data_IF_088144728828
#
_entry.id   IF_088144728828
#
_cell.length_a   1.000
_cell.length_b   1.000
_cell.length_c   1.000
_cell.angle_alpha   90.00
_cell.angle_beta   90.00
_cell.angle_gamma   90.00
#
_symmetry.space_group_name_H-M   'P 1'
#
loop_
_entity.id
_entity.type
_entity.pdbx_description
1 polymer ?
#
# COMPACT_ATOMS: atom_id res chain seq x y z
N UNK A 1 3.02 14.50 -12.22
CA UNK A 1 3.47 14.57 -11.26
C UNK A 1 3.76 13.17 -10.75
N UNK A 2 5.32 12.54 -10.60
CA UNK A 2 5.36 11.13 -10.04
C UNK A 2 5.44 11.40 -8.34
N UNK A 3 4.97 10.14 -8.04
CA UNK A 3 4.94 10.25 -6.74
C UNK A 3 5.91 8.93 -6.15
N UNK A 4 6.48 8.78 -5.26
CA UNK A 4 7.57 8.14 -4.73
C UNK A 4 7.43 6.75 -4.25
N UNK A 5 5.79 7.14 -3.46
CA UNK A 5 4.88 6.06 -2.36
C UNK A 5 3.70 6.02 -2.76
N UNK A 6 2.79 5.20 -2.31
CA UNK A 6 1.38 5.40 -2.25
C UNK A 6 0.88 4.73 -0.84
N UNK A 7 -0.04 5.20 -0.27
CA UNK A 7 -0.55 4.80 0.72
C UNK A 7 -1.98 4.40 0.00
N UNK A 8 -2.39 3.23 0.59
CA UNK A 8 -3.91 2.87 -0.69
C UNK A 8 -4.63 2.33 0.52
N UNK A 9 -5.65 3.23 0.75
CA UNK A 9 -6.94 2.60 1.58
C UNK A 9 -7.81 1.65 0.93
N UNK A 10 -7.98 0.53 1.45
CA UNK A 10 -8.31 -0.46 1.03
C UNK A 10 -10.35 -0.42 0.64
N UNK A 11 -10.63 0.44 1.92
CA UNK A 11 -11.91 0.74 2.32
C UNK A 11 -12.41 2.34 1.27
N UNK A 12 -12.43 1.86 0.21
CA UNK A 12 -12.96 3.11 -0.48
C UNK A 12 -14.69 3.13 -0.87
N UNK A 13 -14.96 4.46 -0.72
CA UNK A 13 -16.39 4.45 -1.58
C UNK A 13 -16.48 4.42 -2.90
N UNK A 14 -17.16 4.43 -3.59
CA UNK A 14 -17.58 4.24 -5.23
C UNK A 14 -16.09 3.08 -6.31
N UNK A 15 -14.97 3.20 -5.68
CA UNK A 15 -14.07 2.32 -6.25
C UNK A 15 -13.01 1.60 -5.00
N UNK A 16 -13.17 0.34 -5.02
CA UNK A 16 -12.37 -0.20 -3.65
C UNK A 16 -10.60 0.09 -3.62
N UNK A 17 -10.19 0.09 -2.90
CA UNK A 17 -8.45 0.24 -2.61
C UNK A 17 -7.76 -1.07 -3.83
N UNK A 18 -8.35 -2.15 -4.01
CA UNK A 18 -8.03 -3.06 -4.84
C UNK A 18 -7.52 -2.69 -6.30
N UNK A 19 -9.13 -2.48 -6.43
CA UNK A 19 -9.45 -2.12 -7.90
C UNK A 19 -8.72 -0.92 -8.81
N UNK A 20 -8.49 0.55 -7.51
CA UNK A 20 -7.79 1.00 -8.08
C UNK A 20 -5.67 0.92 -7.97
N UNK A 21 -5.74 0.18 -6.77
CA UNK A 21 -4.16 -0.67 -7.01
C UNK A 21 -3.96 -1.03 -8.25
N UNK A 22 -4.86 -1.99 -8.81
CA UNK A 22 -4.39 -2.63 -9.91
C UNK A 22 -4.46 -2.15 -11.31
N UNK A 23 -5.31 -0.82 -11.28
CA UNK A 23 -5.21 0.43 -12.43
C UNK A 23 -3.81 1.37 -12.13
N UNK A 24 -3.04 1.53 -11.05
CA UNK A 24 -1.81 2.23 -10.96
C UNK A 24 -1.03 0.82 -11.06
N UNK A 25 -1.19 -0.56 -11.24
CA UNK A 25 0.10 -1.28 -11.47
C UNK A 25 -0.19 -1.33 -13.19
N UNK A 26 -0.75 -1.18 -13.94
CA UNK A 26 -0.94 -1.06 -15.51
C UNK A 26 -0.23 0.20 -15.97
N UNK A 27 -0.13 1.01 -15.29
CA UNK A 27 1.08 2.34 -15.94
C UNK A 27 2.01 2.81 -14.70
N UNK A 28 2.33 2.05 -13.75
CA UNK A 28 3.46 2.57 -12.91
C UNK A 28 3.58 1.47 -11.82
N UNK A 29 5.19 1.09 -11.43
CA UNK A 29 5.28 0.34 -10.86
C UNK A 29 5.52 1.10 -9.64
N UNK A 30 4.88 1.97 -9.04
CA UNK A 30 5.27 2.61 -8.02
C UNK A 30 4.77 2.00 -6.57
N UNK A 31 6.03 1.81 -5.64
CA UNK A 31 5.65 1.00 -3.84
C UNK A 31 4.00 1.96 -3.70
N UNK A 32 3.12 0.74 -3.08
CA UNK A 32 2.23 0.95 -2.84
C UNK A 32 1.92 0.06 -1.26
N UNK A 33 2.00 0.92 -0.19
CA UNK A 33 1.22 0.38 0.97
C UNK A 33 -0.10 -0.07 1.25
N UNK A 34 -0.41 -0.67 1.25
CA UNK A 34 -2.52 -1.55 1.22
C UNK A 34 -2.43 -0.80 2.90
N UNK A 35 -3.70 -0.34 3.08
CA UNK A 35 -4.30 0.15 4.61
C UNK A 35 -5.17 -0.37 4.35
N UNK A 36 -5.59 -1.34 5.72
CA UNK A 36 -7.03 -2.37 5.64
C UNK A 36 -7.60 -2.12 7.15
N UNK A 37 -8.55 -2.46 7.30
CA UNK A 37 -9.34 -2.35 8.41
C UNK A 37 -9.19 -3.36 9.06
N UNK A 38 -9.10 -4.82 7.85
CA UNK A 38 -9.11 -6.32 8.25
C UNK A 38 -7.72 -6.57 7.76
N UNK A 39 -6.96 -7.44 9.16
CA UNK A 39 -6.09 -8.51 8.88
C UNK A 39 -5.88 -9.81 8.62
N UNK A 40 -6.91 -10.19 7.35
CA UNK A 40 -7.10 -11.38 7.54
C UNK A 40 -6.67 -12.00 6.44
N UNK A 41 -5.76 -13.42 6.51
CA UNK A 41 -4.97 -14.26 5.41
C UNK A 41 -4.99 -13.66 4.03
N UNK A 42 -6.62 -13.77 3.98
CA UNK A 42 -7.60 -13.95 2.92
C UNK A 42 -6.84 -12.38 1.54
N UNK A 43 -7.39 -11.38 2.42
CA UNK A 43 -6.76 -9.74 2.03
C UNK A 43 -5.05 -10.11 1.85
N UNK A 44 -4.63 -10.54 3.02
CA UNK A 44 -2.94 -10.34 2.58
C UNK A 44 -2.80 -11.37 1.32
N UNK A 45 -3.00 -12.22 1.39
CA UNK A 45 -2.87 -13.16 -0.40
C UNK A 45 -3.44 -12.38 -1.29
N UNK A 46 -4.94 -11.47 -0.87
CA UNK A 46 -4.95 -11.04 -2.48
C UNK A 46 -4.18 -9.79 -2.61
N UNK A 47 -3.86 -8.57 -1.53
CA UNK A 47 -2.53 -8.16 -1.89
C UNK A 47 -1.69 -8.15 -2.62
N UNK A 48 -0.64 -9.79 -2.02
CA UNK A 48 0.13 -10.29 -2.75
C UNK A 48 -0.01 -9.97 -4.14
N UNK A 49 -1.12 -11.15 -4.50
CA UNK A 49 -1.44 -11.25 -5.49
C UNK A 49 -1.37 -10.28 -6.87
N UNK A 50 -1.53 -9.33 -5.95
CA UNK A 50 -2.15 -7.96 -6.85
C UNK A 50 -0.65 -6.82 -6.94
N UNK A 51 0.35 -7.61 -6.49
CA UNK A 51 1.86 -6.85 -6.24
C UNK A 51 1.88 -5.60 -6.02
N UNK A 52 1.11 -5.64 -4.80
CA UNK A 52 1.48 -4.25 -3.68
C UNK A 52 2.98 -4.57 -2.47
N UNK A 53 3.30 -3.88 -2.33
CA UNK A 53 4.94 -4.06 -1.91
C UNK A 53 4.68 -4.27 -0.26
N UNK A 54 3.70 -3.79 0.57
CA UNK A 54 3.50 -4.26 1.98
C UNK A 54 2.08 -4.34 1.88
N UNK A 55 1.11 -3.64 3.20
CA UNK A 55 0.10 -3.96 4.38
C UNK A 55 0.44 -3.51 5.43
N UNK A 56 -0.35 -2.78 6.10
CA UNK A 56 -0.89 -2.12 7.13
C UNK A 56 -2.16 -1.77 7.61
N UNK A 57 -2.66 -2.59 8.87
CA UNK A 57 -3.77 -3.20 9.70
C UNK A 57 -4.15 -1.55 10.51
N UNK A 58 -5.39 -0.98 10.05
CA UNK A 58 -6.06 0.09 11.14
C UNK A 58 -6.77 -0.86 11.67
N UNK A 59 -6.43 0.40 13.47
CA UNK A 59 -6.20 1.32 13.59
C UNK A 59 -4.13 1.07 13.70
N UNK A 60 -3.10 1.89 13.28
CA UNK A 60 -1.73 1.61 13.35
C UNK A 60 -1.10 2.74 14.09
N UNK A 61 0.50 2.95 14.63
CA UNK A 61 1.03 3.73 15.47
C UNK A 61 1.37 4.14 14.17
N UNK A 62 1.91 5.88 14.10
CA UNK A 62 2.72 6.54 13.27
C UNK A 62 3.91 5.95 12.94
N UNK A 63 4.51 5.07 13.84
CA UNK A 63 5.74 4.44 14.07
C UNK A 63 5.95 3.17 12.72
N UNK A 64 4.73 2.43 12.64
CA UNK A 64 4.66 1.29 12.20
C UNK A 64 4.84 2.02 10.62
N UNK A 65 4.01 3.02 10.47
CA UNK A 65 3.81 3.64 9.16
C UNK A 65 5.21 3.66 8.42
N UNK A 66 5.78 4.57 9.33
CA UNK A 66 7.01 4.79 9.02
C UNK A 66 8.06 4.22 8.96
N UNK A 67 8.25 2.92 10.09
CA UNK A 67 9.19 1.94 9.25
C UNK A 67 8.77 0.89 8.04
N UNK A 68 7.72 1.23 7.53
CA UNK A 68 7.01 0.54 6.26
C UNK A 68 7.56 1.51 4.68
N UNK A 69 7.38 3.13 5.57
CA UNK A 69 7.78 3.99 4.27
C UNK A 69 9.07 3.62 3.47
N UNK A 70 10.06 3.76 4.98
CA UNK A 70 11.37 3.73 5.31
C UNK A 70 11.75 2.42 4.62
N UNK A 71 11.20 1.14 4.90
CA UNK A 71 11.93 -0.19 3.96
C UNK A 71 11.31 -0.04 2.72
N UNK A 72 10.49 0.86 2.31
CA UNK A 72 10.38 0.81 0.49
C UNK A 72 10.64 1.95 0.05
N UNK A 73 10.91 3.32 0.40
CA UNK A 73 11.74 4.08 -0.24
C UNK A 73 13.26 3.97 0.50
N UNK A 74 14.21 4.16 -0.59
CA UNK A 74 16.05 4.39 -0.12
C UNK A 74 15.86 5.65 0.81
N UNK A 75 16.74 5.58 1.51
CA UNK A 75 16.67 6.66 2.59
C UNK A 75 17.97 6.97 1.67
N UNK A 76 17.94 8.49 1.06
CA UNK A 76 18.45 9.59 -0.05
C UNK A 76 19.47 10.26 0.78
N UNK A 77 20.45 9.13 0.32
CA UNK A 77 21.88 9.20 1.38
C UNK A 77 22.78 9.99 0.40
N UNK A 78 22.49 11.72 0.60
CA UNK A 78 22.97 12.75 0.08
C UNK A 78 24.89 12.36 0.07
#
# INVERSE_FOLDING_TARGET
>A
QEYDLVLMDLQLPVLDGLSAARKIREFSNVPIIALTAMASAQEKERCLQLGLDDYLAKPFQPAELYAKISQLLPLAVD
#
